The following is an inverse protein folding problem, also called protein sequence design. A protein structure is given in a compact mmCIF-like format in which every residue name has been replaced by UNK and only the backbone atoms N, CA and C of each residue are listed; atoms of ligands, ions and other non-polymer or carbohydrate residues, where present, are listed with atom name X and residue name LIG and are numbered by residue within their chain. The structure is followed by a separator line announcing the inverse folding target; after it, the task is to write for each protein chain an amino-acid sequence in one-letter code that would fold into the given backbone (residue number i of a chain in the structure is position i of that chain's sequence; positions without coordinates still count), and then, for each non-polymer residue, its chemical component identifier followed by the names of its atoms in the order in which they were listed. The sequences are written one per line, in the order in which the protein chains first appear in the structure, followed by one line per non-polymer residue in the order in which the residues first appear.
data_IF_638213225618
#
_entry.id   IF_638213225618
#
_cell.length_a   1.000
_cell.length_b   1.000
_cell.length_c   1.000
_cell.angle_alpha   90.00
_cell.angle_beta   90.00
_cell.angle_gamma   90.00
#
_symmetry.space_group_name_H-M   'P 1'
#
loop_
_entity.id
_entity.type
_entity.pdbx_description
1 polymer ?
#
# COMPACT_ATOMS: atom_id res chain seq x y z
N UNK A 1 -14.61 -0.01 -11.31
CA UNK A 1 -13.26 -0.04 -11.03
C UNK A 1 -13.74 -1.99 -11.18
N UNK A 2 -12.64 -3.17 -10.71
CA UNK A 2 -12.71 -4.42 -10.57
C UNK A 2 -12.53 -4.66 -9.13
N UNK A 3 -13.60 -5.10 -8.33
CA UNK A 3 -13.55 -5.25 -7.04
C UNK A 3 -12.22 -5.60 -6.63
N UNK A 4 -11.78 -6.46 -7.11
CA UNK A 4 -10.59 -7.54 -7.12
C UNK A 4 -9.56 -6.65 -6.38
N UNK A 5 -9.32 -5.56 -7.77
CA UNK A 5 -8.24 -4.22 -7.36
C UNK A 5 -8.47 -3.54 -5.92
N UNK A 6 -9.36 -3.23 -5.91
CA UNK A 6 -9.86 -2.56 -3.86
C UNK A 6 -9.61 -3.37 -3.15
N UNK A 7 -10.41 -4.77 -2.94
CA UNK A 7 -9.88 -5.31 -2.28
C UNK A 7 -8.04 -6.05 -2.36
N UNK A 8 -7.89 -6.16 -3.14
CA UNK A 8 -5.99 -5.97 -2.80
C UNK A 8 -5.45 -4.73 -2.68
N UNK A 9 -6.12 -3.83 -3.15
CA UNK A 9 -5.13 -2.14 -2.54
C UNK A 9 -5.57 -2.22 -0.99
N UNK A 10 -6.88 -2.53 -0.62
CA UNK A 10 -7.18 -2.71 0.88
C UNK A 10 -6.47 -3.12 1.52
N UNK A 11 -6.32 -4.76 1.16
CA UNK A 11 -5.32 -5.75 2.28
C UNK A 11 -4.18 -5.31 2.48
N UNK A 12 -3.24 -4.84 1.16
CA UNK A 12 -1.57 -4.00 1.41
C UNK A 12 -1.86 -3.05 2.12
N UNK A 13 -3.02 -2.26 1.93
CA UNK A 13 -2.81 -0.88 2.39
C UNK A 13 -2.73 -1.02 4.06
N UNK A 14 -3.85 -1.83 4.62
CA UNK A 14 -3.55 -2.56 5.93
C UNK A 14 -2.44 -2.95 6.47
N UNK A 15 -1.56 -3.88 5.34
CA UNK A 15 -0.89 -4.67 5.61
C UNK A 15 0.11 -3.86 6.59
N UNK A 16 0.74 -2.85 5.39
CA UNK A 16 1.82 -1.46 5.41
C UNK A 16 1.45 -0.70 6.76
N UNK A 17 -0.11 -0.15 6.42
CA UNK A 17 0.17 0.61 8.06
C UNK A 17 -0.01 -0.17 9.30
N UNK A 18 -0.13 -1.83 9.71
CA UNK A 18 -0.12 -2.34 10.58
C UNK A 18 1.44 -2.31 11.31
N UNK A 19 2.48 -2.65 10.01
CA UNK A 19 4.04 -3.00 10.16
C UNK A 19 4.34 -1.36 10.37
N UNK A 20 4.04 -0.36 10.08
CA UNK A 20 4.75 0.80 10.22
C UNK A 20 3.96 1.46 11.65
N UNK A 21 2.83 0.81 11.91
CA UNK A 21 2.57 1.11 13.50
C UNK A 21 3.40 0.68 14.14
N UNK A 22 3.31 -1.13 14.30
CA UNK A 22 4.59 -1.77 15.05
C UNK A 22 5.75 -1.00 14.63
N UNK A 23 6.31 -0.69 13.68
CA UNK A 23 8.01 0.04 13.55
C UNK A 23 8.00 1.35 14.67
N UNK A 24 7.04 2.10 14.48
CA UNK A 24 7.31 3.55 15.54
C UNK A 24 6.96 2.78 16.87
N UNK A 25 6.01 2.22 17.00
CA UNK A 25 5.93 1.35 18.49
C UNK A 25 6.70 1.21 19.03
N UNK A 26 7.59 0.42 19.03
CA UNK A 26 8.95 -0.80 19.44
C UNK A 26 9.93 -0.53 18.75
N UNK A 27 9.93 0.52 17.94
CA UNK A 27 11.77 0.55 17.59
C UNK A 27 12.19 2.29 17.66
N UNK A 28 10.96 3.00 17.72
CA UNK A 28 11.61 4.55 18.00
C UNK A 28 11.12 4.97 19.07
N UNK A 29 11.19 5.91 19.39
CA UNK A 29 11.40 7.04 20.96
C UNK A 29 9.60 7.61 20.07
N UNK A 30 9.43 7.72 21.32
CA UNK A 30 7.40 8.05 21.54
C UNK A 30 7.53 9.92 20.98
N UNK A 31 8.50 10.72 21.66
CA UNK A 31 8.41 12.09 21.40
C UNK A 31 8.41 11.95 19.99
N UNK A 32 8.75 11.32 19.13
CA UNK A 32 8.89 12.02 17.58
C UNK A 32 7.57 10.64 16.91
N UNK A 33 7.01 10.27 17.75
CA UNK A 33 5.91 9.26 16.89
C UNK A 33 5.33 9.96 15.57
N UNK A 34 4.68 11.46 16.32
CA UNK A 34 3.73 12.02 14.91
C UNK A 34 4.44 12.21 13.92
N UNK A 35 6.19 12.70 13.72
CA UNK A 35 6.66 13.14 12.89
C UNK A 35 6.99 11.89 11.85
N UNK A 36 7.24 10.62 12.82
CA UNK A 36 7.45 9.37 11.73
C UNK A 36 6.32 9.10 10.66
N UNK A 37 4.76 9.66 11.46
CA UNK A 37 3.80 8.99 11.07
C UNK A 37 4.11 9.97 9.42
N UNK A 38 4.21 11.30 9.59
CA UNK A 38 4.21 12.30 8.69
C UNK A 38 5.41 11.58 7.85
N UNK A 39 6.45 11.21 8.05
CA UNK A 39 7.31 10.54 6.87
C UNK A 39 6.73 9.42 5.85
N UNK A 40 6.74 8.35 6.98
CA UNK A 40 5.26 7.44 6.62
C UNK A 40 4.59 7.13 5.83
N UNK A 41 3.60 8.82 5.80
CA UNK A 41 2.84 8.71 4.74
C UNK A 41 2.98 8.46 3.11
N UNK A 42 3.85 8.91 2.61
CA UNK A 42 4.01 8.92 1.22
C UNK A 42 4.43 7.63 0.77
N UNK A 43 4.80 6.61 1.74
CA UNK A 43 5.07 5.24 1.47
C UNK A 43 3.86 4.54 2.07
N UNK A 44 3.26 4.84 2.56
CA UNK A 44 1.77 4.53 3.29
C UNK A 44 1.11 4.52 2.14
N UNK A 45 1.08 5.31 1.13
CA UNK A 45 0.47 5.32 0.36
C UNK A 45 0.57 5.29 -1.48
N UNK A 46 1.88 4.87 -1.14
CA UNK A 46 2.89 5.19 -2.56
C UNK A 46 2.67 3.47 -2.75
N UNK A 47 3.27 2.64 -1.80
CA UNK A 47 3.36 1.33 -1.76
C UNK A 47 2.38 0.34 -2.27
N UNK A 48 1.26 0.74 -1.50
CA UNK A 48 -0.09 -0.05 -2.13
C UNK A 48 -0.40 0.06 -2.85
N UNK A 49 -0.48 1.33 -3.85
CA UNK A 49 -0.64 1.89 -5.35
C UNK A 49 0.02 1.00 -6.26
N UNK A 50 1.67 1.18 -5.85
CA UNK A 50 2.36 0.72 -6.55
C UNK A 50 2.55 -0.47 -6.75
N UNK A 51 2.25 -1.23 -5.80
CA UNK A 51 2.17 -3.05 -5.38
C UNK A 51 0.74 -3.26 -6.32
N UNK A 52 -0.62 -2.66 -6.26
CA UNK A 52 -1.51 -2.83 -6.43
C UNK A 52 -1.55 -2.46 -8.07
N UNK A 53 -0.82 -1.90 -9.06
CA UNK A 53 -0.20 -1.75 -10.32
C UNK A 53 0.54 -2.60 -10.49
N UNK A 54 1.44 -2.78 -10.29
CA UNK A 54 2.49 -4.17 -10.38
C UNK A 54 1.86 -5.35 -10.64
N UNK A 55 0.97 -5.62 -9.87
CA UNK A 55 0.38 -6.95 -9.24
C UNK A 55 -1.20 -7.35 -10.26
N UNK A 56 -1.36 -5.94 -10.94
CA UNK A 56 -2.60 -5.78 -11.83
C UNK A 56 -1.72 -6.79 -13.17
N UNK A 57 -2.54 -8.07 -13.43
CA UNK A 57 -2.36 -8.76 -14.41
C UNK A 57 -3.37 -8.46 -15.97
N UNK A 58 -2.41 -8.53 -16.68
CA UNK A 58 -3.28 -8.28 -17.68
C UNK A 58 -4.42 -8.84 -18.50
N UNK A 59 -4.89 -10.06 -17.68
CA UNK A 59 -6.42 -10.54 -17.89
C UNK A 59 -6.92 -9.60 -17.23
N UNK A 60 -7.13 -8.51 -16.41
CA UNK A 60 -7.83 -7.48 -15.66
C UNK A 60 -8.29 -5.99 -16.35
N UNK A 61 -7.28 -6.11 -17.28
CA UNK A 61 -7.10 -4.77 -18.11
C UNK A 61 -7.47 -5.16 -19.46
N UNK A 62 -8.47 -5.92 -20.00
CA UNK A 62 -9.14 -6.62 -21.15
C UNK A 62 -8.21 -5.86 -22.51
N UNK A 63 -6.96 -6.01 -22.72
CA UNK A 63 -6.63 -5.62 -23.60
C UNK A 63 -6.27 -7.10 -24.29
N UNK A 64 -7.69 -6.92 -25.08
CA UNK A 64 -7.91 -7.97 -26.52
C UNK A 64 -6.03 -7.65 -27.27
N UNK A 65 -5.52 -9.04 -27.46
CA UNK A 65 -4.78 -9.08 -28.77
C UNK A 65 -4.78 -8.12 -29.65
N UNK A 66 -4.57 -7.25 -30.08
CA UNK A 66 -4.46 -6.42 -31.43
C UNK A 66 -3.37 -7.57 -31.73
N UNK A 67 -4.02 -8.22 -32.81
CA UNK A 67 -3.44 -9.19 -33.96
C UNK A 67 -2.08 -8.44 -34.46
#
# INVERSE_FOLDING_TARGET
MPVKFVMRFAAILFSVLILVALAIQFYFDPHYTVVFWIFAMPFILGAPILASVVLTKNEELDIHSVN
#
